data_IF_473944374059
#
_entry.id   IF_473944374059
#
_cell.length_a   1.000
_cell.length_b   1.000
_cell.length_c   1.000
_cell.angle_alpha   90.00
_cell.angle_beta   90.00
_cell.angle_gamma   90.00
#
_symmetry.space_group_name_H-M   'P 1'
#
loop_
_entity.id
_entity.type
_entity.pdbx_description
1 polymer ?
#
# COMPACT_ATOMS: atom_id res chain seq x y z
N UNK A 1 10.23 11.12 26.62
CA UNK A 1 11.15 10.52 25.98
C UNK A 1 11.04 9.53 24.92
N UNK A 2 10.38 8.52 25.03
CA UNK A 2 10.15 7.42 24.04
C UNK A 2 10.13 7.90 22.72
N UNK A 3 8.94 8.53 23.01
CA UNK A 3 8.50 9.22 21.47
C UNK A 3 9.74 10.00 20.85
N UNK A 4 10.74 10.23 21.51
CA UNK A 4 11.60 11.39 20.83
C UNK A 4 12.68 10.43 19.99
N UNK A 5 12.84 9.50 21.40
CA UNK A 5 14.16 8.01 20.71
C UNK A 5 13.56 7.53 19.60
N UNK A 6 11.93 7.27 19.64
CA UNK A 6 11.39 6.38 18.23
C UNK A 6 11.79 7.68 16.98
N UNK A 7 11.48 8.78 17.00
CA UNK A 7 11.44 9.50 15.84
C UNK A 7 12.88 9.88 15.65
N UNK A 8 14.09 10.26 16.51
CA UNK A 8 15.81 9.61 16.39
C UNK A 8 15.60 8.91 15.63
N UNK A 9 15.68 7.68 15.93
CA UNK A 9 15.45 6.48 15.54
C UNK A 9 15.09 6.05 13.88
N UNK A 10 14.29 6.38 13.75
CA UNK A 10 13.61 6.42 12.31
C UNK A 10 13.60 7.67 11.60
N UNK A 11 14.21 8.77 11.72
CA UNK A 11 15.19 9.90 11.17
C UNK A 11 17.03 9.52 10.78
N UNK A 12 17.46 8.40 11.60
CA UNK A 12 18.50 8.00 11.47
C UNK A 12 18.49 6.89 10.32
N UNK A 13 17.65 5.80 10.72
CA UNK A 13 17.47 4.58 10.33
C UNK A 13 17.10 5.48 8.35
N UNK A 14 16.35 6.72 8.16
CA UNK A 14 16.00 6.60 6.67
C UNK A 14 16.62 8.04 6.39
N UNK A 15 18.24 7.98 7.11
CA UNK A 15 19.20 9.26 6.92
C UNK A 15 18.61 10.53 6.47
N UNK A 16 17.31 10.88 6.54
CA UNK A 16 16.32 12.04 6.34
C UNK A 16 17.07 13.51 7.34
N UNK A 17 18.05 13.09 7.97
CA UNK A 17 19.02 14.34 8.23
C UNK A 17 20.36 14.34 7.39
N UNK A 18 20.24 13.84 6.72
CA UNK A 18 21.49 13.88 4.90
C UNK A 18 20.95 14.90 4.17
N UNK A 19 19.45 14.87 4.00
CA UNK A 19 18.71 15.22 3.26
C UNK A 19 18.41 16.76 3.44
N UNK A 20 19.15 18.22 2.44
CA UNK A 20 18.54 19.21 2.51
C UNK A 20 17.11 19.46 3.30
N UNK A 21 17.78 20.92 3.96
CA UNK A 21 16.28 21.07 4.69
C UNK A 21 14.55 21.02 4.59
N UNK A 22 14.95 21.99 2.94
CA UNK A 22 13.38 21.79 2.05
C UNK A 22 13.46 20.46 1.50
N UNK A 23 14.08 19.73 1.74
CA UNK A 23 13.47 17.99 1.30
C UNK A 23 13.23 17.52 1.99
N UNK A 24 13.32 17.90 3.42
CA UNK A 24 13.03 17.26 4.86
C UNK A 24 11.36 16.82 4.59
N UNK A 25 11.16 16.09 5.18
CA UNK A 25 9.46 15.65 5.69
C UNK A 25 9.20 16.30 6.50
N UNK A 26 7.51 17.04 6.60
CA UNK A 26 6.59 17.53 7.45
C UNK A 26 6.26 16.31 8.32
N UNK A 27 6.00 16.60 9.73
CA UNK A 27 5.63 16.03 10.67
C UNK A 27 4.18 16.16 11.28
N UNK A 28 3.01 14.80 10.61
CA UNK A 28 2.11 15.03 11.14
C UNK A 28 1.61 14.69 12.14
N UNK A 29 1.00 15.20 13.41
CA UNK A 29 0.71 14.70 14.40
C UNK A 29 -0.50 15.11 15.02
N UNK A 30 -1.14 14.34 15.72
CA UNK A 30 -2.21 14.33 16.62
C UNK A 30 -1.72 15.50 17.79
N UNK A 31 -2.71 16.12 18.58
CA UNK A 31 -2.87 16.54 19.70
C UNK A 31 -2.66 16.02 20.85
N UNK A 32 -2.29 15.14 21.02
CA UNK A 32 -1.44 14.37 22.24
C UNK A 32 -0.73 15.05 22.75
N UNK A 33 -0.61 14.30 24.52
CA UNK A 33 0.34 15.18 24.93
C UNK A 33 1.27 15.26 24.80
N UNK A 34 2.37 13.94 23.94
CA UNK A 34 3.73 13.06 24.14
C UNK A 34 3.84 13.94 22.42
N UNK A 35 3.22 14.38 21.68
CA UNK A 35 3.79 15.03 20.46
C UNK A 35 3.91 16.68 20.53
N UNK A 36 3.25 17.38 21.83
CA UNK A 36 3.44 18.95 22.12
C UNK A 36 4.29 18.93 23.47
N UNK A 37 4.69 17.71 23.79
CA UNK A 37 6.20 17.56 24.69
C UNK A 37 7.23 18.91 24.28
N UNK A 38 7.76 19.22 24.75
CA UNK A 38 8.69 20.64 24.57
C UNK A 38 10.30 19.34 24.02
N UNK A 39 10.84 18.52 24.40
CA UNK A 39 11.36 17.19 23.49
C UNK A 39 11.56 17.23 22.18
N UNK A 40 10.36 16.48 21.83
CA UNK A 40 9.46 16.57 20.57
C UNK A 40 10.19 18.22 19.15
N UNK A 41 9.08 18.94 20.15
CA UNK A 41 9.20 20.37 19.50
C UNK A 41 10.73 20.99 19.35
N UNK A 42 11.14 20.65 20.36
CA UNK A 42 12.88 20.97 19.75
C UNK A 42 13.46 19.98 19.02
N UNK A 43 13.35 19.01 18.97
CA UNK A 43 13.60 17.72 17.80
C UNK A 43 13.41 18.65 16.71
N UNK A 44 11.93 18.81 16.70
CA UNK A 44 11.39 18.84 15.01
C UNK A 44 12.43 20.49 14.41
N UNK A 45 12.56 21.15 15.72
CA UNK A 45 13.13 23.10 15.31
C UNK A 45 14.43 22.96 15.03
N UNK A 46 15.24 22.16 15.83
CA UNK A 46 16.94 21.82 15.47
C UNK A 46 17.15 21.19 14.31
N UNK A 47 16.34 20.32 13.62
CA UNK A 47 16.26 19.43 12.44
C UNK A 47 16.06 20.06 11.17
N UNK A 48 14.95 21.23 11.43
CA UNK A 48 14.28 21.69 10.18
C UNK A 48 12.91 21.41 9.84
N UNK A 49 12.51 20.56 10.69
CA UNK A 49 10.84 19.56 9.97
C UNK A 49 9.63 20.60 10.77
N UNK A 50 9.39 21.08 9.85
CA UNK A 50 7.52 21.28 10.39
C UNK A 50 6.73 20.29 11.21
N UNK A 51 6.42 20.69 12.34
CA UNK A 51 6.06 20.17 12.76
C UNK A 51 4.09 20.66 12.70
N UNK A 52 3.52 19.49 12.21
CA UNK A 52 1.70 20.20 11.86
C UNK A 52 1.12 19.33 12.60
N UNK A 53 0.03 20.08 13.38
CA UNK A 53 -1.16 19.47 13.83
C UNK A 53 -2.38 19.39 13.41
N UNK A 54 -3.08 17.93 13.73
CA UNK A 54 -4.20 17.65 13.36
C UNK A 54 -5.27 18.92 13.63
N UNK A 55 -6.19 19.16 13.09
CA UNK A 55 -7.70 20.36 13.45
C UNK A 55 -8.06 19.46 14.79
N UNK A 56 -8.62 19.98 16.11
CA UNK A 56 -9.22 19.40 17.10
C UNK A 56 -10.49 18.54 16.50
N UNK A 57 -11.05 17.71 17.06
CA UNK A 57 -12.14 16.54 16.89
C UNK A 57 -12.32 16.23 14.51
N UNK A 58 -11.54 16.06 14.81
CA UNK A 58 -11.39 16.03 12.96
C UNK A 58 -10.24 14.99 12.78
N UNK A 59 -11.13 13.54 12.48
CA UNK A 59 -10.07 12.62 11.79
C UNK A 59 -9.53 12.33 11.19
N UNK A 60 -10.53 12.93 10.10
CA UNK A 60 -9.97 13.06 8.40
C UNK A 60 -8.62 14.28 8.19
N UNK A 61 -7.83 14.65 9.58
CA UNK A 61 -6.98 15.45 9.34
C UNK A 61 -5.73 14.33 8.78
N UNK A 62 -5.70 13.11 9.78
CA UNK A 62 -4.39 12.09 9.57
C UNK A 62 -5.32 10.88 9.00
N UNK A 63 -5.75 10.78 8.19
CA UNK A 63 -6.47 9.64 7.40
C UNK A 63 -5.53 8.07 7.87
N UNK A 64 -4.04 8.79 7.17
CA UNK A 64 -3.26 7.56 6.94
C UNK A 64 -3.01 6.74 8.22
N UNK A 65 -2.54 6.99 9.19
CA UNK A 65 -2.49 6.55 10.59
C UNK A 65 -3.54 6.16 10.71
N UNK A 66 -4.82 6.46 10.68
CA UNK A 66 -6.39 6.27 11.51
C UNK A 66 -6.52 4.65 10.56
N UNK A 67 -6.19 4.63 9.13
CA UNK A 67 -5.98 3.59 8.29
C UNK A 67 -4.67 2.54 8.80
N UNK A 68 -4.01 2.97 8.88
CA UNK A 68 -2.68 1.90 9.92
C UNK A 68 -3.43 0.82 10.80
N UNK A 69 -3.69 2.27 11.60
CA UNK A 69 -4.32 1.28 12.45
C UNK A 69 -4.93 0.15 12.72
N UNK A 70 -6.71 0.70 12.03
CA UNK A 70 -7.68 0.04 11.68
C UNK A 70 -6.82 -1.61 10.64
N UNK A 71 -6.25 -1.26 10.27
CA UNK A 71 -5.41 -2.21 8.77
C UNK A 71 -4.46 -3.33 10.18
N UNK A 72 -4.24 -3.17 10.75
CA UNK A 72 -3.27 -3.40 11.94
C UNK A 72 -4.32 -4.15 12.94
N UNK A 73 -5.31 -3.83 13.36
CA UNK A 73 -6.13 -4.46 14.31
C UNK A 73 -7.09 -5.14 13.85
N UNK A 74 -6.93 -5.02 12.16
CA UNK A 74 -7.69 -6.18 11.56
C UNK A 74 -7.35 -7.28 10.91
N UNK A 75 -6.09 -7.36 11.14
CA UNK A 75 -5.20 -8.61 11.06
C UNK A 75 -5.49 -9.63 11.34
N UNK A 76 -5.54 -10.89 11.12
CA UNK A 76 -6.06 -12.30 11.11
C UNK A 76 -5.28 -12.60 12.38
N UNK A 77 -4.17 -12.38 13.06
CA UNK A 77 -3.16 -12.45 14.29
C UNK A 77 -3.59 -11.63 15.31
N UNK A 78 -4.30 -10.51 15.20
CA UNK A 78 -3.92 -9.71 16.03
C UNK A 78 -4.85 -9.89 16.96
N UNK A 79 -4.33 -10.20 18.79
CA UNK A 79 -4.64 -10.73 19.74
C UNK A 79 -6.26 -9.97 20.74
N UNK A 80 -6.13 -8.58 20.20
CA UNK A 80 -7.36 -8.00 20.45
C UNK A 80 -7.17 -6.98 21.76
N UNK A 81 -5.58 -7.92 22.65
CA UNK A 81 -5.25 -7.20 23.45
C UNK A 81 -3.99 -8.01 23.96
N UNK A 82 -2.50 -7.44 24.20
CA UNK A 82 -1.90 -7.52 24.77
C UNK A 82 -1.29 -8.16 26.24
N UNK A 83 -0.77 -9.29 26.83
CA UNK A 83 -0.45 -9.47 27.72
C UNK A 83 0.12 -8.66 28.46
N UNK A 84 1.13 -8.17 27.78
CA UNK A 84 3.07 -7.28 28.25
C UNK A 84 3.28 -6.85 27.05
N UNK A 85 4.34 -5.58 27.16
CA UNK A 85 4.57 -5.14 26.60
C UNK A 85 5.90 -5.83 25.30
N UNK A 86 5.94 -6.89 25.68
CA UNK A 86 6.78 -7.75 24.65
C UNK A 86 6.38 -8.60 23.81
N UNK A 87 5.00 -9.10 24.51
CA UNK A 87 3.85 -9.74 23.58
C UNK A 87 3.66 -9.29 22.55
N UNK A 88 3.29 -7.14 22.60
CA UNK A 88 3.40 -6.25 21.77
C UNK A 88 4.35 -6.07 20.59
N UNK A 89 5.52 -5.78 21.22
CA UNK A 89 6.52 -5.29 20.32
C UNK A 89 6.85 -6.84 19.94
N UNK A 90 6.57 -7.62 19.56
CA UNK A 90 7.11 -9.15 19.06
C UNK A 90 5.65 -9.06 17.82
N UNK A 91 4.45 -9.08 18.46
CA UNK A 91 3.45 -9.32 17.27
C UNK A 91 3.61 -7.40 16.13
N UNK A 92 4.00 -6.67 17.00
CA UNK A 92 4.12 -5.52 15.86
C UNK A 92 5.48 -5.78 14.77
N UNK A 93 6.67 -5.97 15.47
CA UNK A 93 7.78 -6.75 14.39
C UNK A 93 7.53 -7.12 13.47
N UNK A 94 6.94 -7.97 13.86
CA UNK A 94 5.86 -9.38 12.44
C UNK A 94 5.10 -8.55 11.65
N UNK A 95 4.25 -8.12 12.04
CA UNK A 95 3.13 -7.27 11.24
C UNK A 95 3.60 -6.17 10.54
N UNK A 96 4.54 -5.44 10.88
CA UNK A 96 5.03 -4.45 10.05
C UNK A 96 5.93 -5.23 8.78
N UNK A 97 6.89 -6.45 9.23
CA UNK A 97 7.78 -7.18 8.02
C UNK A 97 7.01 -7.36 7.08
N UNK A 98 6.07 -8.18 7.98
CA UNK A 98 4.61 -8.70 6.88
C UNK A 98 3.66 -7.24 5.80
N UNK A 99 3.59 -6.23 6.60
CA UNK A 99 2.82 -5.56 6.11
C UNK A 99 4.02 -4.57 4.99
N UNK A 100 4.90 -4.31 4.95
CA UNK A 100 6.17 -4.06 4.41
C UNK A 100 6.16 -4.60 3.13
N UNK A 101 6.54 -5.63 3.49
CA UNK A 101 7.24 -6.13 2.05
C UNK A 101 6.31 -7.30 1.38
N UNK A 102 4.86 -7.50 2.01
CA UNK A 102 4.04 -8.62 1.35
C UNK A 102 2.79 -8.24 1.06
N UNK A 103 2.07 -7.18 2.19
CA UNK A 103 1.04 -7.08 2.18
C UNK A 103 0.77 -5.32 1.02
N UNK A 104 0.01 -6.23 -0.15
CA UNK A 104 -0.57 -5.15 -1.53
C UNK A 104 -1.56 -4.29 -1.00
N UNK A 105 -0.60 -2.97 -0.78
CA UNK A 105 -1.53 -1.89 -0.62
C UNK A 105 -2.24 -0.95 -1.45
N UNK A 106 -3.89 -1.32 -1.03
CA UNK A 106 -4.83 -0.77 -2.56
C UNK A 106 -4.58 1.09 -2.82
N UNK A 107 -4.05 1.64 -1.79
CA UNK A 107 -3.57 3.20 -1.94
C UNK A 107 -2.20 3.57 -2.79
N UNK A 108 -1.83 2.81 -3.07
CA UNK A 108 -0.31 3.08 -3.86
C UNK A 108 -0.31 1.76 -5.05
N UNK A 109 -1.47 1.62 -5.78
CA UNK A 109 -1.41 0.35 -6.92
C UNK A 109 -1.39 -1.14 -6.52
N UNK A 110 -1.35 -1.14 -5.22
CA UNK A 110 -1.28 -2.59 -4.88
C UNK A 110 0.21 -3.18 -5.30
N UNK A 111 1.23 -2.61 -4.88
CA UNK A 111 2.57 -2.53 -4.84
C UNK A 111 2.38 -2.83 -3.02
N UNK A 112 3.41 -3.29 -2.49
CA UNK A 112 4.07 -2.99 -1.66
C UNK A 112 4.76 -2.04 -0.81
N UNK A 113 4.47 -1.57 0.68
CA UNK A 113 4.80 -0.40 1.14
C UNK A 113 6.16 -0.16 0.68
N UNK A 114 7.37 -1.59 0.90
CA UNK A 114 8.53 -1.28 0.46
C UNK A 114 8.78 -1.12 -0.70
N UNK A 115 8.05 -2.07 -2.32
CA UNK A 115 8.11 -1.70 -3.17
C UNK A 115 8.24 0.19 -3.71
N UNK A 116 7.19 0.09 -3.42
CA UNK A 116 6.51 2.15 -3.43
C UNK A 116 7.73 2.87 -2.26
N UNK A 117 8.55 2.65 -1.44
CA UNK A 117 9.61 3.46 -0.84
C UNK A 117 10.75 3.30 -1.96
N UNK A 118 10.81 2.21 -2.53
CA UNK A 118 12.04 1.69 -3.51
C UNK A 118 12.10 2.67 -4.91
N UNK A 119 11.21 3.15 -4.79
CA UNK A 119 10.48 3.53 -6.39
C UNK A 119 10.11 2.98 -7.33
N UNK A 120 10.27 1.67 -6.78
CA UNK A 120 9.22 0.58 -8.20
C UNK A 120 8.26 0.83 -8.33
N UNK A 121 7.16 1.41 -7.70
CA UNK A 121 5.89 1.67 -8.21
C UNK A 121 5.51 1.59 -9.42
N UNK A 122 5.97 2.44 -9.93
CA UNK A 122 5.37 3.27 -11.95
C UNK A 122 6.16 1.93 -12.21
N UNK A 123 7.44 1.69 -12.34
CA UNK A 123 7.63 0.49 -13.35
C UNK A 123 6.84 -0.95 -13.07
N UNK A 124 6.17 -1.65 -11.89
CA UNK A 124 5.51 -2.67 -11.33
C UNK A 124 4.21 -2.07 -12.23
N UNK A 125 3.79 -1.35 -12.05
CA UNK A 125 2.70 -0.64 -12.54
C UNK A 125 1.80 -0.67 -14.21
N UNK A 126 3.45 -0.13 -14.51
CA UNK A 126 3.62 -0.56 -16.46
C UNK A 126 3.84 -2.08 -16.64
N UNK A 127 4.16 -2.81 -16.01
CA UNK A 127 4.60 -3.98 -16.37
C UNK A 127 3.18 -4.94 -16.14
N UNK A 128 2.62 -4.39 -15.10
CA UNK A 128 1.22 -5.18 -14.82
C UNK A 128 -0.08 -4.71 -16.15
N UNK A 129 0.37 -3.81 -16.31
CA UNK A 129 -0.61 -3.29 -17.55
C UNK A 129 -0.44 -3.42 -18.68
N UNK A 130 0.92 -3.48 -19.00
CA UNK A 130 1.56 -3.95 -20.81
C UNK A 130 1.05 -5.79 -20.45
N UNK A 131 1.01 -6.70 -19.40
CA UNK A 131 0.68 -8.07 -19.20
C UNK A 131 -0.59 -8.04 -19.42
N UNK A 132 -1.33 -6.99 -18.63
CA UNK A 132 -2.72 -6.72 -18.86
C UNK A 132 -3.52 -6.90 -20.36
N UNK A 133 -2.66 -5.99 -21.02
CA UNK A 133 -3.00 -5.57 -22.78
C UNK A 133 -2.34 -6.76 -23.53
N UNK A 134 -1.63 -7.60 -23.33
CA UNK A 134 -1.21 -8.45 -24.27
C UNK A 134 -2.19 -9.85 -23.97
N UNK A 135 -2.95 -9.94 -22.65
CA UNK A 135 -3.63 -11.13 -21.77
C UNK A 135 -5.15 -10.69 -22.63
N UNK A 136 -5.63 -9.57 -23.15
CA UNK A 136 -6.75 -9.34 -23.45
C UNK A 136 -6.81 -9.63 -24.67
N UNK A 137 -5.46 -8.99 -25.36
CA UNK A 137 -5.60 -9.05 -26.50
C UNK A 137 -5.81 -11.07 -27.15
N UNK A 138 -4.90 -11.35 -26.46
CA UNK A 138 -4.63 -12.37 -27.22
C UNK A 138 -5.92 -13.83 -26.44
N UNK A 139 -6.90 -13.20 -25.65
CA UNK A 139 -8.10 -13.65 -25.33
C UNK A 139 -9.13 -13.60 -26.64
N UNK A 140 -9.23 -11.99 -26.75
CA UNK A 140 -9.74 -11.79 -28.14
C UNK A 140 -9.55 -12.61 -29.45
N UNK A 141 -8.54 -12.74 -30.11
CA UNK A 141 -8.16 -13.52 -30.98
C UNK A 141 -8.09 -15.05 -30.56
N UNK A 142 -8.25 -15.52 -29.62
CA UNK A 142 -8.67 -16.93 -29.06
C UNK A 142 -10.16 -17.22 -29.34
N UNK A 143 -11.21 -16.15 -28.86
CA UNK A 143 -12.36 -16.52 -28.81
C UNK A 143 -12.83 -15.94 -30.28
N UNK A 144 -12.45 -15.12 -30.98
CA UNK A 144 -13.04 -14.74 -32.64
C UNK A 144 -12.35 -16.19 -33.49
N UNK A 145 -11.49 -17.09 -33.05
CA UNK A 145 -11.04 -18.42 -33.88
C UNK A 145 -12.33 -18.89 -33.05
N UNK A 146 -12.44 -19.40 -32.15
CA UNK A 146 -13.65 -20.28 -31.60
C UNK A 146 -15.24 -19.92 -32.07
N UNK A 147 -15.75 -18.56 -32.56
CA UNK A 147 -17.01 -18.51 -33.52
C UNK A 147 -16.42 -18.64 -34.80
N UNK A 148 -15.39 -18.64 -34.91
CA UNK A 148 -14.94 -18.69 -36.67
C UNK A 148 -15.27 -20.10 -37.36
N UNK A 149 -14.99 -21.13 -36.11
CA UNK A 149 -15.04 -22.44 -36.01
C UNK A 149 -16.48 -23.20 -35.92
N UNK A 150 -17.00 -21.97 -35.15
CA UNK A 150 -18.90 -22.79 -34.49
C UNK A 150 -19.45 -21.83 -36.07
N UNK A 151 -19.06 -20.77 -36.98
CA UNK A 151 -20.03 -20.30 -38.23
C UNK A 151 -19.55 -21.75 -39.24
N UNK A 152 -18.58 -21.72 -39.48
CA UNK A 152 -17.94 -22.90 -40.50
C UNK A 152 -19.38 -24.40 -39.87
N UNK A 153 -19.11 -24.71 -39.02
CA UNK A 153 -20.08 -25.71 -38.69
C UNK A 153 -21.14 -26.13 -38.91
N UNK A 154 -21.81 -25.05 -38.37
CA UNK A 154 -23.01 -24.31 -38.07
C UNK A 154 -23.35 -24.41 -40.15
N UNK A 155 -23.02 -23.97 -41.13
CA UNK A 155 -22.83 -23.48 -42.40
C UNK A 155 -22.70 -25.06 -42.95
N UNK A 156 -22.18 -25.90 -42.47
CA UNK A 156 -21.44 -27.41 -43.40
C UNK A 156 -23.42 -28.38 -43.02
N UNK A 157 -24.04 -27.98 -41.83
CA UNK A 157 -24.86 -29.30 -42.01
C UNK A 157 -25.90 -28.86 -42.68
N UNK A 158 -26.40 -27.92 -43.64
CA UNK A 158 -27.73 -27.43 -44.09
C UNK A 158 -27.44 -28.41 -45.28
N UNK A 159 -26.53 -28.64 -46.08
CA UNK A 159 -26.47 -29.15 -47.45
C UNK A 159 -26.98 -30.17 -47.48
N UNK A 160 -27.74 -31.42 -46.58
CA UNK A 160 -27.72 -32.99 -46.83
C UNK A 160 -29.41 -33.37 -46.88
N UNK A 161 -30.64 -32.51 -47.59
CA UNK A 161 -31.64 -32.95 -47.10
C UNK A 161 -32.82 -32.27 -48.28
N UNK A 162 -31.33 -32.94 -49.74
CA UNK A 162 -33.05 -33.11 -50.53
C UNK A 162 -32.94 -33.91 -51.47
N UNK A 163 -32.67 -35.07 -51.59
CA UNK A 163 -32.87 -35.75 -52.79
C UNK A 163 -33.16 -37.26 -52.90
N UNK A 164 -34.45 -37.46 -52.43
CA UNK A 164 -35.21 -39.11 -52.73
C UNK A 164 -36.49 -38.66 -53.57
N UNK A 165 -36.64 -38.85 -54.54
CA UNK A 165 -38.32 -38.96 -55.04
C UNK A 165 -38.38 -40.49 -54.91
#
# INVERSE_FOLDING_TARGET
>A
EESRLLLEGGLADQNILDLPEDQRPEIINDRGRQMKAKPIQRLCEDHGMPQLFSRPRTPNDNPFIESAFSTAKRAPEYPGRFLDDREAVTYFARYFTWYDTEHYHSGIDFVTPQQAHEGQRWTIVEERRAKAFFQRRRRREENQKKTGVQKTKSQGSSTDQHLVV
#
